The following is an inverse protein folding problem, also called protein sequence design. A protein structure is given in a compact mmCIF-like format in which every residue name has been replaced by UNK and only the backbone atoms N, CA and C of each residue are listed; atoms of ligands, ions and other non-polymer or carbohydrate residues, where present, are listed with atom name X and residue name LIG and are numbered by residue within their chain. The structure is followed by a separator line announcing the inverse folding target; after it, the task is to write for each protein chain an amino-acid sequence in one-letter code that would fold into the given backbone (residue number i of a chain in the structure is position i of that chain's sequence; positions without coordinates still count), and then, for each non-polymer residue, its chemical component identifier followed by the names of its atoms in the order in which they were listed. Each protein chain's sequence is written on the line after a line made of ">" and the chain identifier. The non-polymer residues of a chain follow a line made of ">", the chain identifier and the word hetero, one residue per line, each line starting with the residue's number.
data_IF_843930065406
#
_entry.id   IF_843930065406
#
_cell.length_a   1.000
_cell.length_b   1.000
_cell.length_c   1.000
_cell.angle_alpha   90.00
_cell.angle_beta   90.00
_cell.angle_gamma   90.00
#
_symmetry.space_group_name_H-M   'P 1'
#
loop_
_entity.id
_entity.type
_entity.pdbx_description
1 polymer ?
#
# COMPACT_ATOMS: atom_id res chain seq x y z
N UNK A 1 -4.67 21.15 19.99
CA UNK A 1 -4.68 19.59 18.72
C UNK A 1 -3.45 19.56 18.14
N UNK A 2 -2.47 19.04 18.31
CA UNK A 2 -0.89 18.35 18.00
C UNK A 2 -1.35 18.07 16.17
N UNK A 3 -0.04 18.68 15.31
CA UNK A 3 0.24 17.32 14.10
C UNK A 3 1.51 16.92 14.22
N UNK A 4 1.98 16.05 14.05
CA UNK A 4 3.15 16.06 13.35
C UNK A 4 3.24 15.22 11.90
N UNK A 5 4.67 16.28 11.58
CA UNK A 5 4.24 16.09 9.97
C UNK A 5 5.93 14.91 9.56
N UNK A 6 5.76 13.96 8.84
CA UNK A 6 7.12 13.20 8.89
C UNK A 6 7.30 13.27 7.55
N UNK A 7 8.48 13.65 6.99
CA UNK A 7 8.91 13.47 5.24
C UNK A 7 10.20 12.27 4.94
N UNK A 8 9.86 11.67 3.79
CA UNK A 8 10.60 10.55 3.44
C UNK A 8 10.58 10.82 1.95
N UNK A 9 11.66 10.70 1.65
CA UNK A 9 12.23 10.32 0.35
C UNK A 9 12.95 9.21 -0.30
N UNK A 10 12.55 8.40 -1.47
CA UNK A 10 13.14 7.55 -1.88
C UNK A 10 13.07 7.68 -3.22
N UNK A 11 14.23 7.16 -4.24
CA UNK A 11 14.02 7.04 -5.66
C UNK A 11 14.23 5.83 -6.12
N UNK A 12 13.46 5.61 -7.09
CA UNK A 12 13.52 4.29 -7.87
C UNK A 12 13.77 4.11 -9.25
N UNK A 13 14.41 3.36 -10.03
CA UNK A 13 14.74 3.66 -11.42
C UNK A 13 13.19 3.21 -12.24
N UNK A 14 12.22 2.90 -11.80
CA UNK A 14 10.79 2.61 -12.26
C UNK A 14 9.99 4.06 -12.61
N UNK A 15 9.82 4.34 -13.76
CA UNK A 15 8.74 5.48 -14.44
C UNK A 15 7.69 5.59 -13.25
N UNK A 16 7.14 6.92 -12.54
CA UNK A 16 6.40 7.18 -11.73
C UNK A 16 5.01 6.91 -11.91
N UNK A 17 4.68 7.13 -13.19
CA UNK A 17 3.16 6.44 -13.59
C UNK A 17 3.18 4.84 -13.19
N UNK A 18 3.96 4.11 -13.50
CA UNK A 18 3.94 2.64 -13.25
C UNK A 18 3.92 2.48 -11.60
N UNK A 19 5.11 3.24 -10.96
CA UNK A 19 4.90 2.94 -9.36
C UNK A 19 3.36 3.54 -9.40
N UNK A 20 2.62 4.46 -9.15
CA UNK A 20 1.44 4.96 -8.47
C UNK A 20 0.75 4.33 -9.27
N UNK A 21 0.78 3.62 -10.52
CA UNK A 21 -0.48 1.91 -10.73
C UNK A 21 -0.30 1.02 -10.00
N UNK A 22 0.36 0.84 -9.77
CA UNK A 22 1.53 -0.30 -8.72
C UNK A 22 0.94 -0.73 -7.44
N UNK A 23 1.17 0.41 -6.70
CA UNK A 23 1.66 1.15 -5.58
C UNK A 23 -0.13 1.88 -4.74
N UNK A 24 -0.66 2.06 -5.70
CA UNK A 24 -1.86 2.96 -5.14
C UNK A 24 -3.48 2.62 -6.06
N UNK A 25 -3.06 2.48 -7.42
CA UNK A 25 -4.51 2.08 -7.90
C UNK A 25 -4.67 0.30 -7.64
N UNK A 26 -3.46 -0.10 -8.69
CA UNK A 26 -3.91 -1.82 -8.63
C UNK A 26 -3.04 -2.30 -7.68
N UNK A 27 -2.91 -2.04 -5.94
CA UNK A 27 -2.37 -2.55 -4.54
C UNK A 27 -3.30 -3.17 -4.28
N UNK A 28 -4.26 -3.52 -4.32
CA UNK A 28 -4.89 -4.68 -3.79
C UNK A 28 -4.83 -5.85 -4.48
N UNK A 29 -4.38 -5.98 -5.78
CA UNK A 29 -4.14 -7.21 -6.61
C UNK A 29 -2.82 -7.40 -6.64
N UNK A 30 -2.05 -6.39 -6.41
CA UNK A 30 -0.06 -6.65 -6.57
C UNK A 30 0.29 -6.90 -5.06
N UNK A 31 -0.52 -5.89 -4.02
CA UNK A 31 0.30 -6.44 -3.15
C UNK A 31 0.48 -7.52 -1.99
N UNK A 32 -0.95 -8.60 -2.09
CA UNK A 32 -0.85 -9.48 -1.83
C UNK A 32 0.44 -10.92 -2.38
N UNK A 33 0.42 -10.25 -3.65
CA UNK A 33 1.44 -10.95 -4.31
C UNK A 33 2.65 -10.80 -4.77
N UNK A 34 2.91 -9.89 -4.22
CA UNK A 34 4.41 -9.21 -3.81
C UNK A 34 4.83 -9.91 -2.32
N UNK A 35 4.02 -9.79 -1.41
CA UNK A 35 4.05 -9.33 0.19
C UNK A 35 3.07 -10.62 0.47
N UNK A 36 3.06 -11.66 -0.04
CA UNK A 36 1.94 -12.71 0.42
C UNK A 36 2.04 -13.53 1.64
N UNK A 37 3.36 -13.51 2.57
CA UNK A 37 3.13 -13.40 3.90
C UNK A 37 2.63 -12.45 4.67
N UNK A 38 3.25 -11.24 4.28
CA UNK A 38 2.57 -9.85 5.14
C UNK A 38 0.98 -9.54 5.20
N UNK A 39 0.36 -9.70 3.59
CA UNK A 39 -0.94 -9.13 3.31
C UNK A 39 -1.62 -10.38 2.79
N UNK A 40 -2.45 -11.10 3.24
CA UNK A 40 -3.68 -11.82 3.00
C UNK A 40 -4.53 -11.66 2.10
N UNK A 41 -4.93 -10.02 2.01
CA UNK A 41 -5.90 -10.00 0.99
C UNK A 41 -6.03 -7.98 1.16
N UNK A 42 -6.35 -7.55 0.04
CA UNK A 42 -6.60 -6.07 0.33
C UNK A 42 -8.47 -6.08 -0.88
N UNK A 43 -8.91 -5.02 -0.14
CA UNK A 43 -10.74 -5.30 -0.42
C UNK A 43 -11.05 -3.81 -0.42
N UNK A 44 -11.73 -3.43 -1.62
CA UNK A 44 -13.15 -2.35 -1.34
C UNK A 44 -13.84 -2.33 -0.62
N UNK A 45 -14.07 -1.90 0.63
CA UNK A 45 -15.19 -1.98 1.38
C UNK A 45 -16.32 -0.56 0.44
N UNK A 46 -15.83 0.17 0.52
CA UNK A 46 -16.57 1.21 -0.34
C UNK A 46 -15.88 2.11 -1.53
N UNK A 47 -17.19 2.54 -2.85
CA UNK A 47 -16.45 2.63 -3.91
C UNK A 47 -15.19 1.43 -4.59
N UNK A 48 -14.94 2.65 -6.01
CA UNK A 48 -14.57 1.97 -7.34
C UNK A 48 -13.37 1.91 -7.08
N UNK A 49 -12.55 2.74 -6.40
CA UNK A 49 -10.75 3.22 -6.48
C UNK A 49 -10.29 4.58 -6.77
N UNK A 50 -11.44 5.40 -6.72
CA UNK A 50 -11.04 6.78 -6.94
C UNK A 50 -11.26 7.36 -5.85
N UNK A 51 -11.38 8.70 -5.74
CA UNK A 51 -11.07 9.66 -4.40
C UNK A 51 -12.26 9.24 -3.51
N UNK A 52 -12.40 8.99 -2.34
CA UNK A 52 -13.41 8.94 -1.40
C UNK A 52 -13.47 7.11 -1.20
N UNK A 53 -12.61 6.42 -1.47
CA UNK A 53 -12.71 5.47 -2.20
C UNK A 53 -11.99 4.74 -0.10
N UNK A 54 -12.67 3.29 0.50
CA UNK A 54 -12.19 3.00 1.06
C UNK A 54 -11.82 1.86 1.18
N UNK A 55 -10.46 1.18 1.41
CA UNK A 55 -10.10 -0.20 1.55
C UNK A 55 -9.62 -0.74 2.72
N UNK A 56 -9.96 -1.99 2.78
CA UNK A 56 -9.68 -2.76 4.00
C UNK A 56 -8.62 -3.83 3.72
N UNK A 57 -7.40 -4.04 4.27
CA UNK A 57 -6.45 -4.75 3.99
C UNK A 57 -6.15 -5.35 5.35
N UNK A 58 -6.12 -6.61 5.16
CA UNK A 58 -6.26 -7.89 5.83
C UNK A 58 -4.54 -8.40 5.77
N UNK A 59 -3.86 -8.16 6.79
CA UNK A 59 -2.82 -9.09 7.15
C UNK A 59 -2.37 -10.17 7.01
N UNK A 60 -1.68 -11.17 6.86
CA UNK A 60 -1.38 -12.11 7.26
C UNK A 60 -0.61 -12.14 8.25
N UNK A 61 -1.44 -12.71 9.57
CA UNK A 61 -0.83 -12.23 11.24
C UNK A 61 0.41 -13.08 11.14
N UNK A 62 1.60 -12.55 11.55
CA UNK A 62 2.92 -12.99 11.79
C UNK A 62 4.49 -12.26 11.36
N UNK A 63 4.31 -11.49 10.32
CA UNK A 63 5.86 -10.57 10.04
C UNK A 63 5.39 -9.23 9.97
N UNK A 64 6.12 -8.26 10.60
CA UNK A 64 6.34 -7.09 10.31
C UNK A 64 7.56 -6.63 9.59
N UNK A 65 7.39 -6.42 8.47
CA UNK A 65 8.56 -6.08 7.65
C UNK A 65 9.21 -4.89 8.47
N UNK A 66 10.20 -5.24 8.78
CA UNK A 66 11.35 -4.60 9.40
C UNK A 66 11.95 -3.84 7.75
N UNK A 67 11.08 -2.51 7.60
CA UNK A 67 12.39 -1.71 6.78
C UNK A 67 12.83 -1.22 7.06
N UNK A 68 14.74 -1.58 7.01
CA UNK A 68 15.84 -1.23 7.85
C UNK A 68 16.34 0.32 7.75
N UNK A 69 16.05 1.14 8.57
CA UNK A 69 16.63 2.68 8.67
C UNK A 69 17.29 3.37 7.15
#
# INVERSE_FOLDING_TARGET
>A
MGVLTYIDEHTSPVPPARIFKASILDSHILMPKLLPDAIKSIEFIKGDGGAGSIKRINFAGGKVLLIPT
#
